data_IF_433140570361
#
_entry.id   IF_433140570361
#
_cell.length_a   1.000
_cell.length_b   1.000
_cell.length_c   1.000
_cell.angle_alpha   90.00
_cell.angle_beta   90.00
_cell.angle_gamma   90.00
#
_symmetry.space_group_name_H-M   'P 1'
#
loop_
_entity.id
_entity.type
_entity.pdbx_description
1 polymer ?
#
# COMPACT_ATOMS: atom_id res chain seq x y z
N UNK A 1 9.02 -4.35 -8.64
CA UNK A 1 9.79 -4.24 -7.70
C UNK A 1 9.22 -5.00 -6.32
N UNK A 2 10.48 -5.66 -5.29
CA UNK A 2 9.65 -6.51 -4.13
C UNK A 2 8.99 -5.44 -3.37
N UNK A 3 9.68 -4.65 -2.50
CA UNK A 3 9.09 -3.64 -2.46
C UNK A 3 7.52 -3.26 -2.01
N UNK A 4 6.95 -2.93 -3.29
CA UNK A 4 5.31 -3.36 -3.33
C UNK A 4 4.96 -4.20 -3.27
N UNK A 5 5.85 -5.32 -3.35
CA UNK A 5 4.58 -6.75 -2.97
C UNK A 5 4.62 -7.03 -1.36
N UNK A 6 6.09 -6.35 -0.73
CA UNK A 6 5.90 -6.32 0.84
C UNK A 6 5.08 -5.31 0.88
N UNK A 7 4.73 -4.00 0.65
CA UNK A 7 3.62 -3.24 1.14
C UNK A 7 2.27 -3.29 1.13
N UNK A 8 2.38 -4.07 -0.01
CA UNK A 8 0.72 -5.02 -0.43
C UNK A 8 0.48 -5.80 0.74
N UNK A 9 1.67 -6.96 0.92
CA UNK A 9 1.03 -7.68 1.81
C UNK A 9 0.91 -6.79 3.53
N UNK A 10 1.49 -5.53 3.83
CA UNK A 10 1.76 -5.55 5.25
C UNK A 10 0.76 -4.54 5.56
N UNK A 11 0.06 -3.90 4.46
CA UNK A 11 -1.39 -3.19 4.37
C UNK A 11 -2.97 -3.93 3.97
N UNK A 12 -2.61 -5.46 4.10
CA UNK A 12 -3.71 -6.33 4.27
C UNK A 12 -4.24 -6.46 5.71
N UNK A 13 -5.13 -7.28 5.60
CA UNK A 13 -5.70 -7.48 6.92
C UNK A 13 -4.65 -8.77 7.58
N UNK A 14 -4.11 -8.67 8.78
CA UNK A 14 -3.15 -9.67 9.12
C UNK A 14 -3.17 -11.13 9.54
N UNK A 15 -2.93 -11.71 8.96
CA UNK A 15 -3.27 -13.43 8.84
C UNK A 15 -2.38 -14.22 9.22
N UNK A 16 -2.25 -15.62 10.02
CA UNK A 16 -0.98 -16.16 10.15
C UNK A 16 0.00 -16.70 9.36
N UNK A 17 -0.70 -16.17 8.13
CA UNK A 17 0.70 -15.99 6.84
C UNK A 17 1.45 -15.10 7.04
N UNK A 18 1.02 -13.61 7.16
CA UNK A 18 1.76 -12.96 7.71
C UNK A 18 2.86 -13.14 8.40
N UNK A 19 2.12 -13.62 9.49
CA UNK A 19 3.32 -13.74 11.00
C UNK A 19 4.53 -14.95 11.05
N UNK A 20 3.86 -15.97 10.20
CA UNK A 20 5.15 -16.88 9.87
C UNK A 20 6.47 -16.57 9.11
N UNK A 21 5.64 -15.42 8.01
CA UNK A 21 6.77 -14.85 7.01
C UNK A 21 7.00 -13.76 7.60
N UNK A 22 7.37 -13.03 8.69
CA UNK A 22 8.12 -11.89 9.38
C UNK A 22 9.83 -12.16 9.32
N UNK A 23 10.15 -13.06 9.41
CA UNK A 23 11.84 -13.18 9.35
C UNK A 23 12.16 -13.52 8.03
N UNK A 24 11.40 -13.69 6.95
CA UNK A 24 11.99 -13.73 5.42
C UNK A 24 11.83 -11.75 5.14
N UNK A 25 10.59 -11.38 5.47
CA UNK A 25 10.39 -10.00 5.32
C UNK A 25 11.53 -9.09 5.60
N UNK A 26 11.95 -9.27 6.97
CA UNK A 26 12.85 -8.66 7.97
C UNK A 26 14.46 -8.84 7.03
N UNK A 27 14.15 -10.70 6.74
CA UNK A 27 16.00 -10.70 6.02
C UNK A 27 15.93 -9.74 4.85
N UNK A 28 14.57 -9.70 3.61
CA UNK A 28 15.23 -8.86 2.62
C UNK A 28 14.90 -7.02 3.05
N UNK A 29 14.60 -6.30 4.03
CA UNK A 29 14.17 -5.13 4.13
C UNK A 29 15.80 -4.88 5.03
N UNK A 30 16.22 -5.87 6.10
CA UNK A 30 17.81 -5.73 6.22
C UNK A 30 18.94 -5.04 4.93
N UNK A 31 18.68 -6.66 4.14
CA UNK A 31 19.66 -6.79 3.20
C UNK A 31 19.23 -5.69 2.08
N UNK A 32 18.20 -5.46 1.32
CA UNK A 32 17.90 -5.09 -0.07
C UNK A 32 19.02 -3.36 -0.23
N UNK A 33 19.34 -3.42 -1.06
CA UNK A 33 19.70 -2.34 -1.75
C UNK A 33 18.58 -1.38 -2.49
N UNK A 34 17.71 -1.76 -2.34
CA UNK A 34 16.21 -1.19 -3.04
C UNK A 34 15.68 0.15 -2.39
N UNK A 35 16.24 -0.29 -1.62
CA UNK A 35 14.93 0.72 0.26
C UNK A 35 16.35 1.95 0.34
N UNK A 36 16.32 2.90 1.05
CA UNK A 36 17.33 4.21 1.92
C UNK A 36 16.96 3.57 2.63
N UNK A 37 18.11 4.48 3.95
CA UNK A 37 18.32 4.59 5.22
C UNK A 37 16.92 4.52 5.72
N UNK A 38 15.93 5.78 5.62
CA UNK A 38 14.80 6.14 5.83
C UNK A 38 14.21 5.23 5.93
N UNK A 39 13.80 4.67 4.75
CA UNK A 39 12.56 3.32 4.10
C UNK A 39 12.88 2.25 4.89
N UNK A 40 14.14 1.71 5.25
CA UNK A 40 14.41 0.85 6.36
C UNK A 40 14.15 0.65 7.24
N UNK A 41 14.24 2.13 8.08
CA UNK A 41 13.73 2.31 9.95
C UNK A 41 12.70 1.99 9.69
N UNK A 42 11.82 2.90 8.87
CA UNK A 42 9.93 2.88 9.13
C UNK A 42 9.24 1.60 9.27
N UNK A 43 10.28 0.64 8.01
CA UNK A 43 9.70 -0.69 7.72
C UNK A 43 10.00 -1.72 9.02
N UNK A 44 11.29 -1.43 9.75
CA UNK A 44 11.78 -2.44 10.86
C UNK A 44 10.94 -1.98 11.87
N UNK A 45 10.99 -0.57 11.99
CA UNK A 45 9.66 -0.47 13.06
C UNK A 45 8.49 -1.08 13.25
N UNK A 46 7.61 -1.00 12.03
CA UNK A 46 6.67 -1.79 11.40
C UNK A 46 6.71 -3.35 12.09
N UNK A 47 7.64 -3.73 11.21
CA UNK A 47 8.12 -5.48 11.38
C UNK A 47 8.15 -5.57 13.07
N UNK A 48 8.86 -4.81 13.82
CA UNK A 48 9.49 -4.80 15.21
C UNK A 48 7.27 -5.12 16.14
N UNK A 49 6.67 -3.69 15.48
CA UNK A 49 5.50 -4.11 15.96
C UNK A 49 4.39 -5.23 16.09
N UNK A 50 4.80 -6.07 14.96
CA UNK A 50 4.23 -6.85 14.16
C UNK A 50 4.38 -8.50 15.18
N UNK A 51 5.76 -8.55 15.26
CA UNK A 51 6.90 -9.70 16.15
C UNK A 51 6.43 -9.24 17.59
N UNK A 52 5.79 -8.12 17.72
CA UNK A 52 5.81 -7.88 19.33
C UNK A 52 4.67 -8.00 19.62
N UNK A 53 3.39 -8.10 19.10
CA UNK A 53 1.79 -8.03 19.45
C UNK A 53 1.38 -9.44 19.08
N UNK A 54 0.32 -9.55 19.77
CA UNK A 54 -0.52 -11.14 19.68
C UNK A 54 -1.34 -10.78 17.82
N UNK A 55 -1.65 -11.64 17.41
CA UNK A 55 -2.18 -11.19 16.01
C UNK A 55 -3.68 -10.94 15.74
N UNK A 56 -4.22 -11.74 17.11
CA UNK A 56 -5.65 -10.84 17.88
C UNK A 56 -5.71 -9.27 17.95
N UNK A 57 -4.51 -8.36 18.25
CA UNK A 57 -4.75 -7.76 18.76
C UNK A 57 -4.26 -6.83 17.30
N UNK A 58 -3.53 -6.99 16.66
CA UNK A 58 -3.22 -6.81 15.40
C UNK A 58 -4.40 -6.70 13.72
N UNK A 59 -4.90 -7.65 14.10
CA UNK A 59 -6.62 -7.85 13.60
C UNK A 59 -7.71 -6.82 14.08
N UNK A 60 -7.34 -6.44 15.24
CA UNK A 60 -8.19 -5.49 16.14
C UNK A 60 -7.87 -4.09 15.49
N UNK A 61 -6.75 -3.68 15.66
CA UNK A 61 -6.09 -2.63 15.07
C UNK A 61 -6.03 -1.70 13.59
N UNK A 62 -6.10 -3.20 12.84
CA UNK A 62 -6.75 -3.26 11.52
C UNK A 62 -8.24 -2.67 11.43
N UNK A 63 -9.34 -3.52 11.68
CA UNK A 63 -10.53 -3.33 11.81
C UNK A 63 -10.36 -2.09 12.49
N UNK A 64 -10.35 -1.37 13.61
CA UNK A 64 -10.40 -0.47 14.04
C UNK A 64 -9.72 0.94 13.04
N UNK A 65 -8.73 0.68 12.25
CA UNK A 65 -8.15 1.36 11.73
C UNK A 65 -9.06 1.66 10.24
N UNK A 66 -9.07 0.95 9.42
CA UNK A 66 -9.45 0.61 8.18
C UNK A 66 -10.92 0.45 7.85
N UNK A 67 -11.65 -0.37 8.50
CA UNK A 67 -12.63 -0.53 8.15
C UNK A 67 -14.26 0.40 9.35
N UNK A 68 -13.72 0.86 10.02
CA UNK A 68 -14.29 1.76 11.04
C UNK A 68 -14.21 3.14 10.70
N UNK A 69 -13.33 3.58 10.06
CA UNK A 69 -12.95 5.13 9.88
C UNK A 69 -12.74 5.20 8.36
N UNK A 70 -14.05 5.90 7.52
CA UNK A 70 -14.33 6.00 6.09
C UNK A 70 -12.63 6.87 5.25
N UNK A 71 -12.18 7.74 6.14
CA UNK A 71 -11.16 8.58 6.48
C UNK A 71 -10.07 8.33 5.72
N UNK A 72 -9.89 6.75 6.38
CA UNK A 72 -8.74 5.86 6.46
C UNK A 72 -8.71 4.60 5.11
N UNK A 73 -9.91 4.69 4.18
CA UNK A 73 -10.20 3.63 3.42
C UNK A 73 -9.11 3.67 2.76
N UNK A 74 -8.87 2.13 2.05
CA UNK A 74 -8.02 1.64 1.39
C UNK A 74 -8.19 1.91 -0.17
N UNK A 75 -9.31 1.73 -0.71
CA UNK A 75 -9.96 1.86 -1.74
C UNK A 75 -9.81 3.91 -2.42
N UNK A 76 -8.90 3.99 -3.13
CA UNK A 76 -8.27 5.31 -3.78
C UNK A 76 -9.32 5.93 -3.78
N UNK A 77 -10.29 5.43 -4.82
CA UNK A 77 -11.83 6.21 -5.55
C UNK A 77 -12.74 6.82 -4.73
N UNK A 78 -12.66 6.29 -3.50
CA UNK A 78 -13.38 6.84 -2.19
C UNK A 78 -12.90 8.01 -1.98
N UNK A 79 -11.54 8.42 -1.73
CA UNK A 79 -11.10 9.63 -1.57
C UNK A 79 -11.01 10.14 -2.42
N UNK A 80 -11.04 10.06 -4.16
CA UNK A 80 -11.52 10.93 -5.06
C UNK A 80 -12.72 11.25 -5.16
N UNK A 81 -13.64 10.45 -5.11
CA UNK A 81 -15.20 10.85 -5.44
C UNK A 81 -16.10 10.28 -4.67
N UNK A 82 -15.75 9.47 -3.20
CA UNK A 82 -16.82 9.39 -2.86
C UNK A 82 -18.02 8.95 -2.98
N UNK A 83 -19.44 9.20 -2.71
CA UNK A 83 -20.67 8.63 -3.34
C UNK A 83 -20.77 9.38 -4.85
N UNK A 84 -19.62 10.07 -5.60
CA UNK A 84 -20.12 10.25 -6.65
C UNK A 84 -19.99 9.29 -8.01
N UNK A 85 -20.99 9.29 -8.67
CA UNK A 85 -21.49 8.69 -9.78
C UNK A 85 -20.50 8.16 -10.93
N UNK A 86 -19.07 8.91 -10.69
CA UNK A 86 -17.72 9.31 -11.52
C UNK A 86 -17.10 7.90 -11.13
N UNK A 87 -17.26 7.02 -9.93
CA UNK A 87 -16.58 6.32 -9.32
C UNK A 87 -16.53 5.40 -10.20
N UNK A 88 -17.76 4.96 -10.25
CA UNK A 88 -18.23 3.48 -11.31
C UNK A 88 -17.24 3.76 -12.47
N UNK A 89 -17.22 4.50 -13.56
CA UNK A 89 -16.22 4.58 -14.33
C UNK A 89 -15.05 4.44 -14.03
N UNK A 90 -14.33 5.54 -13.16
CA UNK A 90 -13.68 4.79 -13.09
C UNK A 90 -12.51 3.74 -12.29
N UNK A 91 -13.65 2.88 -11.93
CA UNK A 91 -13.03 1.67 -11.58
C UNK A 91 -13.28 0.81 -12.44
N UNK A 92 -13.97 0.56 -13.47
CA UNK A 92 -13.89 0.11 -14.86
C UNK A 92 -12.42 0.44 -15.62
N UNK A 93 -12.44 1.32 -15.77
CA UNK A 93 -11.06 2.16 -16.31
C UNK A 93 -9.80 1.32 -15.98
N UNK A 94 -9.78 1.57 -14.77
CA UNK A 94 -8.40 0.77 -13.48
C UNK A 94 -8.61 -0.74 -14.31
N UNK A 95 -9.97 -1.35 -14.22
CA UNK A 95 -9.58 -2.75 -14.51
C UNK A 95 -9.44 -3.39 -15.88
N UNK A 96 -9.77 -2.23 -16.54
CA UNK A 96 -9.29 -2.55 -18.34
C UNK A 96 -7.83 -2.91 -18.67
N UNK A 97 -7.69 -1.27 -17.52
CA UNK A 97 -5.69 -0.53 -17.57
C UNK A 97 -5.16 -2.34 -17.13
N UNK A 98 -5.70 -2.98 -16.06
CA UNK A 98 -4.67 -4.34 -15.51
C UNK A 98 -4.99 -5.18 -16.61
N UNK A 99 -6.14 -5.73 -17.15
CA UNK A 99 -6.40 -6.48 -18.11
C UNK A 99 -5.44 -6.14 -19.26
N UNK A 100 -4.85 -4.90 -19.26
CA UNK A 100 -4.36 -5.00 -20.96
C UNK A 100 -2.46 -5.08 -20.56
N UNK A 101 -2.18 -5.24 -19.56
CA UNK A 101 -0.84 -5.98 -18.96
C UNK A 101 -0.93 -7.50 -18.47
N UNK A 102 -2.26 -8.26 -19.13
CA UNK A 102 -2.42 -9.71 -19.02
C UNK A 102 -3.19 -9.81 -17.44
N UNK A 103 -2.93 -9.16 -16.46
CA UNK A 103 -3.04 -9.06 -15.18
C UNK A 103 -4.58 -9.09 -14.83
N UNK A 104 -5.16 -10.59 -14.59
CA UNK A 104 -6.42 -10.90 -14.07
C UNK A 104 -6.81 -10.45 -12.38
N UNK A 105 -6.53 -8.88 -12.43
CA UNK A 105 -6.59 -8.94 -11.03
C UNK A 105 -8.11 -9.02 -10.19
N UNK A 106 -9.21 -9.21 -10.88
CA UNK A 106 -10.67 -9.33 -10.73
C UNK A 106 -11.58 -10.87 -10.25
N UNK A 107 -10.86 -11.95 -10.68
CA UNK A 107 -11.51 -12.88 -10.60
C UNK A 107 -11.63 -13.93 -9.13
N UNK A 108 -10.29 -13.77 -8.27
CA UNK A 108 -10.35 -14.64 -7.30
C UNK A 108 -9.99 -13.57 -6.02
N UNK A 109 -9.91 -12.20 -6.02
CA UNK A 109 -9.71 -11.34 -4.81
C UNK A 109 -11.18 -10.88 -4.19
N UNK A 110 -11.95 -11.12 -5.04
CA UNK A 110 -13.52 -10.10 -4.23
C UNK A 110 -13.30 -9.00 -4.05
N UNK A 111 -11.91 -8.02 -4.45
CA UNK A 111 -11.49 -6.85 -3.83
C UNK A 111 -12.42 -5.93 -5.62
N UNK A 112 -12.39 -4.69 -4.85
CA UNK A 112 -12.54 -3.81 -5.88
C UNK A 112 -10.79 -3.19 -6.73
N UNK A 113 -10.56 -3.06 -8.00
CA UNK A 113 -9.43 -2.78 -8.68
C UNK A 113 -8.60 -1.90 -8.35
N UNK A 114 -9.13 -0.69 -7.21
CA UNK A 114 -9.48 0.40 -6.50
C UNK A 114 -8.08 -0.09 -4.91
N UNK A 115 -8.50 -1.22 -4.42
CA UNK A 115 -7.50 -1.13 -3.24
C UNK A 115 -6.56 -1.47 -3.77
N UNK A 116 -5.98 -0.60 -2.15
CA UNK A 116 -4.27 -0.34 -2.22
C UNK A 116 -3.61 -1.42 -2.55
N UNK A 117 -3.37 -2.15 -1.52
CA UNK A 117 -2.92 -3.67 -1.81
C UNK A 117 -2.54 -4.07 -3.34
N UNK A 118 -4.06 -3.89 -3.44
CA UNK A 118 -3.86 -4.53 -5.60
C UNK A 118 -3.27 -4.06 -6.44
N UNK A 119 -3.43 -2.44 -5.97
CA UNK A 119 -2.75 -1.47 -6.57
C UNK A 119 -0.68 -1.60 -6.97
N UNK A 120 -0.62 -2.08 -5.60
CA UNK A 120 0.75 -2.28 -5.49
C UNK A 120 1.22 -3.56 -5.60
N UNK A 121 0.18 -4.24 -5.69
CA UNK A 121 1.14 -5.59 -6.33
C UNK A 121 0.63 -5.91 -7.56
N UNK A 122 -0.22 -4.63 -8.16
CA UNK A 122 -0.16 -4.62 -10.05
C UNK A 122 1.63 -3.46 -10.08
N UNK A 123 1.72 -2.54 -9.40
CA UNK A 123 3.01 -1.67 -9.18
C UNK A 123 4.07 -2.67 -9.05
N UNK A 124 3.83 -3.52 -8.20
CA UNK A 124 5.01 -5.04 -8.33
C UNK A 124 5.58 -5.58 -9.84
N UNK A 125 4.44 -5.96 -10.46
CA UNK A 125 4.79 -6.38 -11.82
C UNK A 125 5.46 -5.55 -12.87
N UNK A 126 4.93 -3.79 -12.87
CA UNK A 126 5.47 -3.26 -13.84
C UNK A 126 7.11 -2.75 -13.46
N UNK A 127 7.59 -2.03 -14.33
CA UNK A 127 9.32 -1.64 -14.35
C UNK A 127 9.37 -0.48 -13.30
N UNK A 128 10.71 0.07 -12.80
CA UNK A 128 10.54 0.98 -11.87
C UNK A 128 10.15 2.63 -12.43
N UNK A 129 10.05 2.65 -13.83
CA UNK A 129 9.73 3.87 -13.82
C UNK A 129 8.24 4.40 -14.62
N UNK A 130 7.53 3.04 -14.83
CA UNK A 130 6.30 2.82 -15.29
C UNK A 130 5.24 2.78 -14.08
N UNK A 131 5.80 1.87 -12.86
CA UNK A 131 4.99 2.04 -11.49
C UNK A 131 5.53 3.65 -10.43
N UNK A 132 6.63 4.37 -10.70
CA UNK A 132 6.33 5.94 -10.28
C UNK A 132 5.40 6.35 -10.69
N UNK A 133 5.24 6.61 -12.21
CA UNK A 133 4.32 7.29 -13.09
C UNK A 133 2.82 6.67 -12.60
N UNK A 134 2.69 5.64 -13.11
CA UNK A 134 1.54 5.19 -12.41
C UNK A 134 0.47 5.46 -10.82
N UNK A 135 1.69 4.86 -9.88
CA UNK A 135 1.46 5.31 -8.64
C UNK A 135 1.25 6.99 -8.20
N UNK A 136 2.02 7.80 -9.04
CA UNK A 136 1.71 9.44 -9.19
C UNK A 136 0.73 9.83 -9.61
N UNK A 137 -0.41 8.99 -10.24
CA UNK A 137 -1.38 9.97 -10.61
C UNK A 137 -2.46 9.78 -9.37
N UNK A 138 -2.22 8.91 -8.25
CA UNK A 138 -3.35 9.19 -7.06
C UNK A 138 -2.20 9.03 -5.65
N UNK A 139 -0.94 10.18 -5.97
CA UNK A 139 -0.19 11.17 -4.94
C UNK A 139 -0.83 11.84 -3.86
N UNK A 140 -1.89 12.86 -4.38
CA UNK A 140 -2.48 13.69 -3.52
C UNK A 140 -3.85 12.51 -2.96
N UNK A 141 -3.99 11.35 -2.94
CA UNK A 141 -4.67 10.32 -2.42
C UNK A 141 -3.60 9.98 -1.40
N UNK A 142 -2.61 9.41 -1.72
CA UNK A 142 -1.93 9.17 -0.39
C UNK A 142 -1.50 9.91 0.76
N UNK A 143 -0.86 11.61 -0.07
CA UNK A 143 -1.16 13.03 1.09
C UNK A 143 -2.16 12.74 2.33
N UNK A 144 -3.14 12.93 1.24
CA UNK A 144 -4.68 12.93 2.53
C UNK A 144 -4.59 11.64 3.51
N UNK A 145 -4.80 10.10 2.64
CA UNK A 145 -5.03 9.19 3.46
C UNK A 145 -3.56 9.51 4.88
N UNK A 146 -2.10 9.59 3.99
CA UNK A 146 -1.17 9.72 5.19
C UNK A 146 -1.17 10.84 6.04
N UNK A 147 -1.92 12.13 6.60
CA UNK A 147 -2.30 13.30 6.91
C UNK A 147 -3.42 12.04 7.86
N UNK A 148 -4.43 11.61 7.58
CA UNK A 148 -5.56 11.33 8.41
C UNK A 148 -4.77 10.21 9.14
N UNK A 149 -4.08 8.79 8.90
CA UNK A 149 -3.66 8.14 9.61
C UNK A 149 -2.84 8.50 10.66
N UNK A 150 -1.52 9.78 10.54
CA UNK A 150 -0.99 10.48 11.51
C UNK A 150 -1.50 11.57 12.40
N UNK A 151 -2.51 11.69 12.22
CA UNK A 151 -3.75 12.35 13.00
C UNK A 151 -4.00 11.63 13.97
N UNK A 152 -4.19 9.97 13.51
CA UNK A 152 -4.62 9.26 14.38
C UNK A 152 -3.65 8.11 15.35
N UNK A 153 -2.75 8.54 14.95
CA UNK A 153 -1.14 8.22 15.36
C UNK A 153 -0.49 6.57 14.79
N UNK A 154 -1.50 6.87 13.82
CA UNK A 154 -1.58 5.02 13.23
C UNK A 154 -0.20 5.03 12.46
N UNK A 155 0.41 3.41 13.27
CA UNK A 155 1.53 3.23 12.00
C UNK A 155 1.92 3.20 10.60
N UNK A 156 0.77 2.91 10.38
CA UNK A 156 0.36 2.38 9.04
C UNK A 156 0.41 3.80 8.15
N UNK A 157 0.89 5.06 8.43
CA UNK A 157 1.17 5.95 8.37
C UNK A 157 2.33 5.96 7.68
N UNK A 158 3.37 5.21 8.36
CA UNK A 158 4.81 5.19 7.98
C UNK A 158 4.83 4.56 6.40
N UNK A 159 3.73 3.54 6.70
CA UNK A 159 4.04 2.70 4.95
C UNK A 159 3.00 3.65 3.67
N UNK A 160 1.85 4.15 4.03
CA UNK A 160 1.73 5.36 3.32
C UNK A 160 3.09 6.07 3.09
N UNK A 161 3.38 6.88 3.96
CA UNK A 161 4.25 7.64 3.50
C UNK A 161 5.80 7.07 2.54
N UNK A 162 5.82 5.72 2.67
CA UNK A 162 6.63 5.16 1.80
C UNK A 162 6.37 5.48 0.03
N UNK A 163 5.07 4.89 0.12
CA UNK A 163 4.42 4.48 -1.18
C UNK A 163 4.40 6.31 -1.60
N UNK A 164 3.85 7.21 -1.15
CA UNK A 164 3.92 8.36 -1.38
C UNK A 164 4.97 8.90 -1.63
N UNK A 165 5.86 8.98 -1.28
CA UNK A 165 7.24 9.53 -1.73
C UNK A 165 7.85 8.40 -3.04
N UNK A 166 7.68 7.30 -2.97
CA UNK A 166 7.96 6.66 -4.47
C UNK A 166 6.97 7.26 -5.66
N UNK A 167 5.87 7.86 -5.03
CA UNK A 167 5.05 8.24 -6.24
C UNK A 167 5.25 9.85 -6.88
N UNK A 168 6.75 9.98 -6.84
CA UNK A 168 7.09 11.25 -6.94
C UNK A 168 8.06 11.15 -7.98
N UNK A 169 7.79 11.71 -9.62
CA UNK A 169 8.57 12.27 -10.41
C UNK A 169 10.25 13.16 -9.73
N UNK A 170 9.87 13.25 -9.05
CA UNK A 170 10.87 14.26 -8.63
C UNK A 170 12.05 13.96 -8.29
N UNK A 171 12.27 12.71 -7.98
CA UNK A 171 13.81 12.29 -7.40
C UNK A 171 14.52 12.37 -8.84
N UNK A 172 15.53 13.28 -8.92
CA UNK A 172 16.50 13.47 -9.78
C UNK A 172 17.57 12.99 -8.61
N UNK A 173 18.07 12.40 -9.13
CA UNK A 173 19.90 11.71 -7.79
C UNK A 173 20.03 13.14 -6.87
N UNK A 174 20.05 13.15 -5.96
CA UNK A 174 21.18 13.19 -4.90
C UNK A 174 22.28 12.46 -5.29
N UNK A 175 23.38 13.47 -5.86
CA UNK A 175 24.13 12.53 -6.30
C UNK A 175 25.36 13.04 -5.26
#
# INVERSE_FOLDING_TARGET
>A
MKLYKILSVLLQYPEQELIDNLPEINEWVNDTADIDKQERSLLQAYLSQLENSPLIKLQEEYVNTFDMVPEHSLHLTHHLFGDDKNRGPALIDLGELYKDYGVEVAESAKELPDYLPLILEFAAYLDSSESTVFLSDAKKVFGVLMANLKKAASPYADLISIIAGRASLTQIKAA
#
